data_IF_185653007594
#
_entry.id   IF_185653007594
#
_cell.length_a   1.000
_cell.length_b   1.000
_cell.length_c   1.000
_cell.angle_alpha   90.00
_cell.angle_beta   90.00
_cell.angle_gamma   90.00
#
_symmetry.space_group_name_H-M   'P 1'
#
loop_
_entity.id
_entity.type
_entity.pdbx_description
1 polymer ?
#
# COMPACT_ATOMS: atom_id res chain seq x y z
N UNK A 1 3.85 14.88 -22.61
CA UNK A 1 4.01 16.31 -22.78
C UNK A 1 5.27 16.77 -21.62
N UNK A 2 5.77 16.26 -21.07
CA UNK A 2 6.87 16.66 -20.02
C UNK A 2 8.25 16.77 -20.91
N UNK A 3 8.43 15.34 -21.31
CA UNK A 3 9.87 14.85 -22.04
C UNK A 3 9.71 16.24 -23.39
N UNK A 4 8.58 16.86 -23.81
CA UNK A 4 8.94 17.36 -25.19
C UNK A 4 8.86 18.69 -24.14
N UNK A 5 8.38 19.46 -23.02
CA UNK A 5 8.88 20.80 -22.57
C UNK A 5 10.12 21.11 -22.18
N UNK A 6 10.67 19.70 -21.53
CA UNK A 6 11.94 19.81 -20.97
C UNK A 6 13.16 19.83 -22.37
N UNK A 7 12.64 19.35 -23.23
CA UNK A 7 13.38 19.33 -24.88
C UNK A 7 13.69 20.42 -24.97
N UNK A 8 13.05 21.17 -25.02
CA UNK A 8 13.08 22.60 -25.42
C UNK A 8 12.67 23.80 -24.15
N UNK A 9 12.95 23.77 -22.73
CA UNK A 9 13.10 24.40 -21.83
C UNK A 9 14.73 24.74 -21.35
N UNK A 10 14.97 26.24 -21.59
CA UNK A 10 16.84 26.22 -21.26
C UNK A 10 16.83 26.94 -19.81
N UNK A 11 17.57 27.05 -19.10
CA UNK A 11 17.95 26.82 -17.97
C UNK A 11 17.69 26.43 -16.73
N UNK A 12 18.28 26.26 -15.44
CA UNK A 12 18.05 25.28 -14.73
C UNK A 12 16.86 25.52 -13.67
N UNK A 13 16.15 26.95 -13.85
CA UNK A 13 15.39 28.04 -13.39
C UNK A 13 13.96 27.43 -13.54
N UNK A 14 13.79 27.06 -15.21
CA UNK A 14 12.75 27.10 -15.97
C UNK A 14 12.30 25.67 -15.92
N UNK A 15 13.37 24.76 -15.60
CA UNK A 15 13.53 23.33 -15.67
C UNK A 15 12.74 22.97 -14.05
N UNK A 16 12.87 23.83 -13.76
CA UNK A 16 12.58 23.53 -12.15
C UNK A 16 11.42 23.77 -11.99
N UNK A 17 10.52 24.95 -12.47
CA UNK A 17 9.33 25.07 -12.66
C UNK A 17 8.50 23.91 -13.36
N UNK A 18 8.98 23.77 -14.46
CA UNK A 18 8.03 22.96 -15.28
C UNK A 18 8.07 21.84 -15.13
N UNK A 19 9.08 21.18 -13.88
CA UNK A 19 8.66 19.51 -13.09
C UNK A 19 8.25 20.61 -11.93
N UNK A 20 7.83 21.01 -11.25
CA UNK A 20 7.36 21.70 -10.15
C UNK A 20 5.70 21.62 -10.53
N UNK A 21 4.79 22.89 -11.86
CA UNK A 21 3.96 22.73 -12.55
C UNK A 21 3.72 21.17 -12.31
N UNK A 22 4.24 20.40 -13.14
CA UNK A 22 3.85 18.99 -13.66
C UNK A 22 3.51 18.10 -11.81
N UNK A 23 4.63 18.61 -11.25
CA UNK A 23 4.17 17.26 -9.91
C UNK A 23 2.81 17.92 -9.18
N UNK A 24 2.86 19.15 -9.14
CA UNK A 24 1.93 19.96 -8.28
C UNK A 24 0.63 19.55 -9.09
N UNK A 25 0.56 19.41 -10.63
CA UNK A 25 -0.77 19.00 -11.39
C UNK A 25 -1.18 17.34 -11.04
N UNK A 26 -0.36 16.77 -10.30
CA UNK A 26 -0.94 15.25 -9.79
C UNK A 26 -0.79 14.99 -8.57
N UNK A 27 0.24 15.27 -7.59
CA UNK A 27 0.55 15.22 -6.02
C UNK A 27 -1.01 16.05 -5.69
N UNK A 28 -0.91 17.27 -5.64
CA UNK A 28 -1.86 17.31 -5.04
C UNK A 28 -3.57 17.39 -5.28
N UNK A 29 -3.91 16.89 -6.78
CA UNK A 29 -5.24 16.14 -6.69
C UNK A 29 -5.42 15.16 -6.05
N UNK A 30 -4.28 14.45 -6.05
CA UNK A 30 -3.78 12.30 -5.89
C UNK A 30 -4.06 12.74 -4.33
N UNK A 31 -3.57 13.58 -3.31
CA UNK A 31 -3.47 13.42 -2.32
C UNK A 31 -4.63 14.51 -1.52
N UNK A 32 -5.40 15.09 -2.98
CA UNK A 32 -6.13 16.41 -1.93
C UNK A 32 -7.15 16.04 -0.54
N UNK A 33 -7.62 14.35 0.04
CA UNK A 33 -8.18 13.55 1.17
C UNK A 33 -7.46 14.02 2.70
N UNK A 34 -6.30 14.25 2.02
CA UNK A 34 -5.00 15.01 3.36
C UNK A 34 -5.24 16.46 3.78
N UNK A 35 -6.38 16.78 3.44
CA UNK A 35 -6.94 18.33 3.76
C UNK A 35 -7.80 18.10 4.68
N UNK A 36 -8.60 16.40 5.02
CA UNK A 36 -9.55 16.19 6.03
C UNK A 36 -8.59 15.73 7.51
N UNK A 37 -7.51 15.44 6.88
CA UNK A 37 -6.63 15.15 8.43
C UNK A 37 -5.78 16.68 9.21
N UNK A 38 -5.21 17.21 7.75
CA UNK A 38 -4.72 18.34 8.33
C UNK A 38 -4.39 18.86 6.98
N UNK A 39 -4.83 20.58 6.98
CA UNK A 39 -4.98 21.35 5.79
C UNK A 39 -3.38 22.00 5.98
N UNK A 40 -2.17 22.32 6.83
CA UNK A 40 -0.54 22.25 6.51
C UNK A 40 -0.49 21.22 5.89
N UNK A 41 -0.74 20.20 6.43
CA UNK A 41 0.39 19.11 6.69
C UNK A 41 0.09 18.46 4.68
N UNK A 42 -1.39 18.52 4.28
CA UNK A 42 -1.72 18.51 2.94
C UNK A 42 -0.63 19.79 1.93
N UNK A 43 -0.44 20.92 2.20
CA UNK A 43 0.28 21.86 1.26
C UNK A 43 1.79 21.69 1.65
N UNK A 44 2.26 21.28 3.28
CA UNK A 44 3.38 20.90 3.22
C UNK A 44 4.23 19.33 2.52
N UNK A 45 3.24 18.24 2.89
CA UNK A 45 3.93 17.27 1.77
C UNK A 45 4.01 17.83 0.41
N UNK A 46 2.51 18.08 -0.15
CA UNK A 46 2.50 18.41 -1.73
C UNK A 46 3.50 19.06 -2.48
N UNK A 47 3.76 20.59 -1.70
CA UNK A 47 5.07 20.98 -2.27
C UNK A 47 6.44 20.52 -1.81
N UNK A 48 6.35 19.97 -0.63
CA UNK A 48 8.12 18.96 -0.69
C UNK A 48 7.80 17.81 -1.58
N UNK A 49 6.74 17.20 -2.14
CA UNK A 49 7.52 16.11 -2.88
C UNK A 49 7.40 17.01 -4.62
N UNK A 50 6.85 18.16 -4.73
CA UNK A 50 6.74 18.76 -5.79
C UNK A 50 7.91 19.24 -6.03
N UNK A 51 8.77 19.46 -5.09
CA UNK A 51 10.26 20.19 -4.91
C UNK A 51 11.46 19.14 -5.38
N UNK A 52 10.78 17.83 -5.22
CA UNK A 52 11.77 16.63 -5.44
C UNK A 52 11.51 16.42 -6.43
N UNK A 53 10.63 16.43 -6.82
CA UNK A 53 10.57 16.37 -8.85
C UNK A 53 11.01 17.38 -9.57
N UNK A 54 10.49 18.89 -9.22
CA UNK A 54 11.33 19.78 -9.91
C UNK A 54 13.19 19.71 -10.00
N UNK A 55 13.66 19.27 -8.89
CA UNK A 55 14.71 19.14 -8.96
C UNK A 55 15.72 18.09 -9.48
N UNK A 56 14.93 16.85 -9.42
CA UNK A 56 14.92 16.04 -9.87
C UNK A 56 15.18 16.26 -11.83
N UNK A 57 14.05 17.13 -12.34
CA UNK A 57 13.98 17.74 -13.65
C UNK A 57 15.31 18.50 -14.00
N UNK A 58 15.92 18.96 -13.15
CA UNK A 58 17.26 19.99 -13.31
C UNK A 58 18.35 18.78 -13.71
N UNK A 59 18.37 18.15 -13.19
CA UNK A 59 19.11 16.21 -13.90
C UNK A 59 18.98 16.16 -15.14
N UNK A 60 17.98 16.02 -16.00
CA UNK A 60 17.50 15.79 -17.01
C UNK A 60 18.40 16.53 -18.05
N UNK A 61 19.02 15.52 -18.63
CA UNK A 61 19.55 16.55 -20.32
C UNK A 61 18.92 16.67 -21.25
N UNK A 62 19.38 18.03 -21.84
CA UNK A 62 18.42 17.93 -23.32
C UNK A 62 18.57 17.14 -24.45
N UNK A 63 19.46 16.60 -24.48
CA UNK A 63 20.39 15.44 -25.77
C UNK A 63 19.31 14.39 -25.33
N UNK A 64 19.41 13.22 -26.59
CA UNK A 64 18.54 11.80 -26.35
C UNK A 64 18.90 11.32 -25.08
N UNK A 65 20.01 11.38 -24.26
CA UNK A 65 20.28 10.68 -22.84
C UNK A 65 19.31 11.23 -22.27
N UNK A 66 18.14 12.20 -22.56
CA UNK A 66 17.34 12.30 -21.62
C UNK A 66 16.09 10.85 -21.37
N UNK A 67 16.12 10.29 -22.26
CA UNK A 67 15.30 9.16 -22.62
C UNK A 67 15.12 7.72 -21.45
N UNK A 68 16.99 7.49 -21.11
CA UNK A 68 17.11 7.19 -19.59
C UNK A 68 16.84 7.65 -18.63
N UNK A 69 17.92 9.13 -18.83
CA UNK A 69 17.46 10.27 -17.22
C UNK A 69 16.38 10.55 -16.93
N UNK A 70 15.33 10.66 -17.28
CA UNK A 70 13.57 11.12 -17.22
C UNK A 70 13.43 10.01 -16.01
N UNK A 71 13.10 8.71 -16.58
CA UNK A 71 12.92 7.29 -16.14
C UNK A 71 13.52 7.66 -14.85
N UNK A 72 14.57 7.47 -14.71
CA UNK A 72 15.72 6.97 -13.54
C UNK A 72 15.36 8.02 -12.67
N UNK A 73 15.46 9.58 -12.83
CA UNK A 73 15.39 10.46 -12.36
C UNK A 73 14.25 10.10 -11.05
N UNK A 74 12.99 10.12 -11.56
CA UNK A 74 11.51 10.17 -11.49
C UNK A 74 11.02 8.54 -10.74
N UNK A 75 12.06 7.48 -11.06
CA UNK A 75 12.06 6.26 -10.39
C UNK A 75 12.92 6.49 -8.97
N UNK A 76 14.06 7.40 -8.94
CA UNK A 76 14.70 7.53 -7.56
C UNK A 76 14.40 8.66 -6.81
N UNK A 77 13.17 9.75 -7.29
CA UNK A 77 12.62 10.30 -6.65
C UNK A 77 11.39 9.46 -5.88
N UNK A 78 10.93 8.60 -6.37
CA UNK A 78 9.28 7.67 -5.71
C UNK A 78 10.44 6.63 -4.79
N UNK A 79 11.36 6.16 -5.34
CA UNK A 79 12.40 5.44 -3.82
C UNK A 79 12.69 6.30 -2.59
N UNK A 80 12.97 7.69 -3.10
CA UNK A 80 13.28 8.32 -1.88
C UNK A 80 11.52 8.75 -1.17
N UNK A 81 10.38 8.58 -1.91
CA UNK A 81 9.18 8.76 -1.27
C UNK A 81 8.62 7.17 -0.12
N UNK A 82 9.39 6.62 -0.93
CA UNK A 82 9.01 5.07 -0.23
C UNK A 82 9.53 5.07 1.30
N UNK A 83 10.46 6.00 1.63
CA UNK A 83 11.53 5.93 2.96
C UNK A 83 11.42 7.61 3.30
N UNK A 84 11.29 8.53 3.07
CA UNK A 84 11.83 10.28 3.66
C UNK A 84 10.58 10.68 3.18
N UNK A 85 9.99 11.11 3.71
CA UNK A 85 9.77 11.75 5.36
C UNK A 85 9.41 10.46 6.40
N UNK A 86 9.67 10.33 7.75
CA UNK A 86 9.63 9.68 8.65
C UNK A 86 8.93 8.30 8.21
N UNK A 87 10.22 7.46 7.67
CA UNK A 87 9.59 6.31 7.02
C UNK A 87 8.90 6.68 5.32
N UNK A 88 8.69 7.75 5.17
CA UNK A 88 8.08 7.53 3.67
C UNK A 88 6.47 8.01 4.17
N UNK A 89 6.35 8.38 2.32
CA UNK A 89 5.32 8.30 2.14
C UNK A 89 4.48 8.57 0.58
N UNK A 90 4.44 7.12 0.26
CA UNK A 90 4.30 6.40 -1.22
C UNK A 90 3.02 6.59 -1.52
N UNK A 91 1.84 7.50 -1.50
CA UNK A 91 0.73 7.97 -2.00
C UNK A 91 0.61 8.70 -2.90
N UNK A 92 -0.65 8.29 -4.00
CA UNK A 92 -0.35 8.75 -5.50
C UNK A 92 0.42 8.41 -6.31
N UNK A 93 1.27 7.16 -6.10
CA UNK A 93 2.39 6.89 -6.85
C UNK A 93 1.79 6.08 -8.29
N UNK A 94 3.12 6.57 -9.45
CA UNK A 94 3.10 6.32 -10.79
C UNK A 94 2.28 4.90 -10.59
N UNK A 95 3.24 4.00 -9.98
CA UNK A 95 3.04 2.34 -10.19
C UNK A 95 1.51 2.22 -9.85
N UNK A 96 0.69 2.37 -8.66
CA UNK A 96 -0.68 2.80 -8.11
C UNK A 96 -1.52 3.14 -9.30
N UNK A 97 -1.57 3.93 -10.10
CA UNK A 97 -2.32 4.18 -11.19
C UNK A 97 -2.15 3.05 -12.30
N UNK A 98 -1.40 2.10 -12.23
CA UNK A 98 -1.42 0.95 -13.02
C UNK A 98 -1.72 -0.21 -12.37
N UNK A 99 -2.02 -0.52 -11.36
CA UNK A 99 -2.39 -1.90 -10.28
C UNK A 99 -3.56 -2.50 -11.03
N UNK A 100 -4.47 -2.09 -11.90
CA UNK A 100 -5.26 -2.22 -12.81
C UNK A 100 -5.39 -2.64 -14.35
N UNK A 101 -4.36 -2.36 -14.82
CA UNK A 101 -3.66 -2.41 -15.89
C UNK A 101 -2.64 -3.47 -16.22
N UNK A 102 -2.93 -4.06 -17.51
CA UNK A 102 -2.25 -5.04 -18.05
C UNK A 102 -0.73 -4.49 -17.23
N UNK A 103 -0.26 -3.23 -17.62
CA UNK A 103 1.19 -3.01 -17.21
C UNK A 103 1.40 -3.57 -15.99
N UNK A 104 0.29 -3.67 -14.91
CA UNK A 104 0.17 -3.57 -13.41
C UNK A 104 1.42 -5.06 -13.29
N UNK A 105 1.35 -5.88 -14.22
CA UNK A 105 2.13 -7.25 -14.36
C UNK A 105 3.65 -7.05 -14.39
N UNK A 106 4.26 -5.83 -14.90
CA UNK A 106 5.50 -6.00 -14.81
C UNK A 106 6.45 -5.56 -13.42
N UNK A 107 5.05 -5.13 -13.15
CA UNK A 107 5.98 -5.63 -10.70
C UNK A 107 6.41 -6.49 -10.62
N UNK A 108 6.13 -7.57 -10.92
CA UNK A 108 6.21 -8.76 -10.52
C UNK A 108 7.66 -9.03 -10.72
N UNK A 109 8.57 -8.59 -11.76
CA UNK A 109 9.98 -8.35 -12.46
C UNK A 109 10.76 -7.46 -11.35
N UNK A 110 10.89 -6.09 -10.63
CA UNK A 110 11.07 -5.72 -10.20
C UNK A 110 10.43 -5.00 -9.01
N UNK A 111 9.29 -4.68 -8.91
CA UNK A 111 8.51 -3.87 -8.24
C UNK A 111 8.13 -2.84 -8.52
N UNK A 112 7.28 -2.23 -7.87
CA UNK A 112 6.61 -0.60 -8.47
C UNK A 112 7.73 0.27 -8.98
N UNK A 113 8.70 0.36 -8.87
CA UNK A 113 9.89 1.41 -9.08
C UNK A 113 10.30 0.78 -10.37
N UNK A 114 10.18 -0.21 -10.90
CA UNK A 114 10.08 -0.84 -12.44
C UNK A 114 9.06 -0.77 -12.86
N UNK A 115 7.46 -1.00 -12.74
CA UNK A 115 6.42 -0.09 -13.00
C UNK A 115 6.16 0.97 -13.32
N UNK A 116 7.19 2.02 -12.36
CA UNK A 116 6.97 3.73 -12.77
C UNK A 116 8.26 3.84 -13.88
N UNK A 117 9.33 3.59 -14.09
CA UNK A 117 10.61 3.82 -15.28
C UNK A 117 9.28 3.13 -16.54
N UNK A 118 9.08 2.20 -16.40
CA UNK A 118 7.84 1.55 -17.54
C UNK A 118 6.96 2.47 -17.99
N UNK A 119 6.22 2.67 -17.18
CA UNK A 119 5.50 3.73 -17.43
C UNK A 119 5.64 5.00 -18.34
N UNK A 120 6.54 5.11 -17.50
CA UNK A 120 7.25 6.64 -18.22
C UNK A 120 8.06 6.66 -19.24
N UNK A 121 8.39 5.22 -19.75
CA UNK A 121 9.11 5.08 -20.83
C UNK A 121 7.70 5.13 -22.29
N UNK A 122 6.91 4.50 -21.62
CA UNK A 122 5.69 4.28 -22.39
C UNK A 122 5.27 5.58 -23.09
N UNK A 123 5.05 6.80 -21.64
CA UNK A 123 5.13 7.91 -22.23
C UNK A 123 5.61 8.62 -23.29
N UNK A 124 7.08 8.33 -22.99
CA UNK A 124 7.80 9.15 -23.40
C UNK A 124 8.14 8.27 -25.28
N UNK A 125 7.87 7.02 -25.37
CA UNK A 125 7.72 6.60 -26.72
C UNK A 125 5.99 6.74 -27.67
N UNK A 126 5.19 6.85 -26.72
CA UNK A 126 4.29 7.98 -27.21
C UNK A 126 4.55 9.70 -28.05
N UNK A 127 4.93 10.14 -27.10
CA UNK A 127 5.82 11.27 -27.31
C UNK A 127 6.55 11.52 -28.72
N UNK A 128 7.66 10.26 -29.15
CA UNK A 128 7.85 10.42 -30.08
C UNK A 128 6.99 9.73 -31.31
N UNK A 129 6.46 8.93 -31.05
CA UNK A 129 5.62 8.88 -32.01
C UNK A 129 4.89 9.85 -32.80
N UNK A 130 4.32 11.15 -31.76
CA UNK A 130 3.68 12.37 -32.43
C UNK A 130 4.59 12.78 -32.63
N UNK A 131 6.37 12.84 -32.58
CA UNK A 131 7.55 13.91 -33.39
C UNK A 131 7.30 12.96 -34.75
N UNK A 132 6.75 12.01 -34.63
CA UNK A 132 7.19 11.46 -36.24
C UNK A 132 8.82 10.03 -36.62
N UNK A 133 8.37 10.26 -34.95
CA UNK A 133 10.46 9.40 -34.57
C UNK A 133 10.03 7.79 -34.97
N UNK A 134 9.06 7.78 -36.21
CA UNK A 134 8.88 6.10 -36.06
C UNK A 134 9.87 5.20 -36.25
N UNK A 135 11.03 5.14 -36.21
CA UNK A 135 12.25 4.07 -35.84
C UNK A 135 12.35 4.23 -34.76
N UNK A 136 12.88 5.34 -33.49
CA UNK A 136 13.17 5.33 -32.43
C UNK A 136 11.91 4.38 -31.62
N UNK A 137 10.55 4.94 -31.94
CA UNK A 137 9.40 4.63 -31.18
C UNK A 137 8.95 3.13 -31.55
N UNK A 138 9.53 2.44 -32.73
CA UNK A 138 9.39 0.88 -33.11
C UNK A 138 10.65 0.01 -32.16
N UNK A 139 11.58 0.86 -31.55
CA UNK A 139 12.41 0.18 -31.33
C UNK A 139 12.27 0.12 -29.95
N UNK A 140 11.96 1.10 -29.08
CA UNK A 140 11.17 1.29 -27.46
C UNK A 140 9.61 0.64 -27.18
N UNK A 141 9.07 1.02 -28.82
CA UNK A 141 7.68 -0.19 -27.88
C UNK A 141 7.80 -1.72 -28.40
N UNK A 142 9.28 -2.24 -29.33
CA UNK A 142 9.74 -3.73 -29.15
C UNK A 142 10.26 -4.37 -27.88
N UNK A 143 10.73 -3.13 -27.29
CA UNK A 143 11.59 -3.40 -26.35
C UNK A 143 10.43 -3.34 -24.80
N UNK A 144 9.48 -2.55 -24.91
CA UNK A 144 8.64 -2.45 -23.85
C UNK A 144 7.51 -3.81 -23.83
N UNK A 145 7.43 -3.90 -25.17
CA UNK A 145 6.21 -5.66 -25.85
C UNK A 145 7.43 -6.56 -24.88
N UNK A 146 8.50 -6.78 -25.25
CA UNK A 146 9.83 -7.51 -24.76
C UNK A 146 8.91 -7.89 -23.28
N UNK A 147 9.44 -6.58 -22.32
CA UNK A 147 9.33 -6.73 -21.43
C UNK A 147 8.52 -6.87 -20.98
N UNK A 148 6.96 -6.60 -20.87
CA UNK A 148 5.50 -7.23 -20.87
C UNK A 148 5.85 -8.67 -21.23
N UNK A 149 5.67 -8.96 -22.09
CA UNK A 149 5.80 -10.22 -22.27
C UNK A 149 6.12 -11.33 -21.22
N UNK A 150 7.88 -10.88 -21.26
CA UNK A 150 8.58 -11.46 -20.14
C UNK A 150 7.38 -11.11 -18.64
N UNK A 151 7.23 -10.36 -18.01
CA UNK A 151 6.00 -10.09 -16.93
C UNK A 151 5.35 -11.20 -16.63
N UNK A 152 4.52 -11.70 -17.76
CA UNK A 152 3.45 -12.91 -18.02
C UNK A 152 4.22 -14.39 -17.62
N UNK A 153 5.55 -14.22 -18.00
CA UNK A 153 6.01 -15.71 -17.85
C UNK A 153 7.25 -15.98 -16.95
N UNK A 154 7.50 -15.20 -16.39
CA UNK A 154 8.35 -14.95 -14.60
C UNK A 154 7.19 -15.95 -13.84
N UNK A 155 8.47 -16.33 -13.04
CA UNK A 155 7.62 -17.04 -11.83
C UNK A 155 6.81 -16.56 -10.76
N UNK A 156 5.87 -16.42 -10.92
CA UNK A 156 4.27 -16.02 -9.58
C UNK A 156 4.19 -17.05 -8.37
N UNK A 157 5.36 -17.86 -8.15
CA UNK A 157 4.85 -19.40 -7.40
C UNK A 157 3.42 -19.85 -7.96
N UNK A 158 3.05 -21.36 -7.05
CA UNK A 158 1.95 -22.00 -7.50
C UNK A 158 0.83 -22.16 -6.24
N UNK A 159 -0.33 -22.55 -6.13
CA UNK A 159 -1.39 -23.02 -5.74
C UNK A 159 -1.21 -23.78 -5.03
N UNK A 160 -1.06 -24.22 -3.83
CA UNK A 160 -0.50 -25.36 -2.80
C UNK A 160 -1.89 -25.96 -2.20
N UNK A 161 -2.75 -25.56 -1.71
CA UNK A 161 -3.92 -25.35 -1.48
C UNK A 161 -5.07 -24.30 -1.54
N UNK A 162 -6.26 -24.55 -1.48
CA UNK A 162 -7.62 -23.57 -1.18
C UNK A 162 -8.09 -23.41 -0.07
N UNK A 163 -8.24 -22.32 0.65
CA UNK A 163 -9.28 -22.26 1.94
C UNK A 163 -10.03 -21.28 1.47
N UNK A 164 -10.82 -21.55 2.58
CA UNK A 164 -12.56 -20.56 2.10
C UNK A 164 -12.80 -19.69 3.27
N UNK A 165 -12.87 -18.43 2.94
CA UNK A 165 -12.72 -17.04 3.89
C UNK A 165 -13.76 -16.15 3.78
N UNK A 166 -14.05 -15.37 4.49
CA UNK A 166 -15.17 -14.54 4.95
C UNK A 166 -14.51 -13.36 5.26
N UNK A 167 -14.47 -12.11 4.63
CA UNK A 167 -14.38 -11.08 4.62
C UNK A 167 -15.66 -9.82 5.64
N UNK A 168 -15.47 -9.62 7.02
CA UNK A 168 -16.50 -8.81 7.10
C UNK A 168 -16.58 -7.49 7.26
N UNK A 169 -17.24 -6.63 7.01
CA UNK A 169 -17.61 -5.69 6.54
C UNK A 169 -18.89 -4.74 7.97
N UNK A 170 -18.20 -4.70 8.92
CA UNK A 170 -19.59 -3.65 9.59
C UNK A 170 -20.41 -2.61 9.15
N UNK A 171 -19.63 -1.57 8.36
CA UNK A 171 -20.26 -0.43 7.45
C UNK A 171 -20.69 0.39 9.15
N UNK A 172 -21.25 2.02 8.47
CA UNK A 172 -21.29 2.78 9.01
C UNK A 172 -20.89 4.30 8.06
N UNK A 173 -21.04 5.26 8.84
CA UNK A 173 -20.70 6.71 8.52
C UNK A 173 -19.04 6.29 8.45
N UNK A 174 -18.72 7.42 6.96
CA UNK A 174 -17.39 7.72 6.78
C UNK A 174 -17.03 8.91 7.15
N UNK A 175 -15.85 10.31 7.21
CA UNK A 175 -15.66 11.33 7.43
C UNK A 175 -15.75 11.38 9.04
N UNK A 176 -15.89 10.16 9.90
CA UNK A 176 -16.20 10.54 11.39
C UNK A 176 -14.44 10.25 11.95
N UNK A 177 -13.91 11.46 12.64
CA UNK A 177 -12.85 11.36 13.52
C UNK A 177 -13.18 10.07 15.09
N UNK A 178 -11.79 9.52 15.18
CA UNK A 178 -12.19 8.17 16.27
C UNK A 178 -12.85 8.90 17.31
N UNK A 179 -12.73 10.13 17.84
CA UNK A 179 -13.06 11.06 19.40
C UNK A 179 -14.84 11.34 19.07
N UNK A 180 -15.26 10.82 17.84
CA UNK A 180 -16.63 11.60 17.72
C UNK A 180 -17.71 9.74 17.10
N UNK A 181 -16.28 8.39 17.46
CA UNK A 181 -17.12 7.22 16.82
C UNK A 181 -17.81 6.66 18.25
N UNK A 182 -18.88 6.14 17.94
CA UNK A 182 -18.91 4.88 19.47
C UNK A 182 -18.39 3.94 19.09
N UNK A 183 -17.16 3.37 19.96
CA UNK A 183 -15.98 2.38 19.76
C UNK A 183 -17.11 1.01 19.96
N UNK A 184 -18.19 0.57 20.93
CA UNK A 184 -18.85 -0.34 20.94
C UNK A 184 -19.83 -0.14 19.78
N UNK A 185 -20.20 0.44 19.32
CA UNK A 185 -21.28 0.59 18.20
C UNK A 185 -20.57 0.06 16.89
N UNK A 186 -19.19 0.48 16.43
CA UNK A 186 -18.75 -0.33 15.73
C UNK A 186 -18.21 -1.93 15.77
N UNK A 187 -17.69 -1.83 16.96
CA UNK A 187 -17.57 -3.47 17.35
C UNK A 187 -18.85 -4.58 17.09
N UNK A 188 -20.41 -3.54 17.76
CA UNK A 188 -21.65 -4.43 18.01
C UNK A 188 -22.35 -4.48 15.98
N UNK A 189 -21.61 -3.61 15.34
CA UNK A 189 -21.64 -3.86 13.77
C UNK A 189 -21.33 -5.12 12.84
N UNK A 190 -19.89 -5.24 13.20
CA UNK A 190 -18.95 -6.34 13.33
C UNK A 190 -19.73 -7.51 13.71
N UNK A 191 -20.14 -7.67 15.28
CA UNK A 191 -20.37 -9.15 15.70
C UNK A 191 -21.58 -9.42 14.50
N UNK A 192 -23.11 -8.01 14.43
CA UNK A 192 -24.29 -8.23 13.42
C UNK A 192 -23.54 -8.85 11.65
N UNK A 193 -22.58 -7.67 11.42
CA UNK A 193 -22.19 -8.39 10.11
C UNK A 193 -21.87 -9.94 9.79
N UNK A 194 -21.21 -10.45 11.15
CA UNK A 194 -20.28 -11.78 11.17
C UNK A 194 -21.63 -13.10 10.94
N UNK A 195 -22.72 -12.60 11.46
CA UNK A 195 -23.84 -13.63 11.39
C UNK A 195 -24.13 -13.24 10.00
N UNK A 196 -23.74 -12.40 9.29
CA UNK A 196 -24.60 -12.66 7.86
C UNK A 196 -23.75 -13.48 7.10
N UNK A 197 -22.76 -14.76 7.73
CA UNK A 197 -21.43 -15.62 7.04
C UNK A 197 -22.21 -16.91 6.80
N UNK A 198 -22.32 -17.58 5.55
CA UNK A 198 -22.91 -18.82 4.81
C UNK A 198 -22.08 -19.66 5.86
N UNK A 199 -22.12 -20.83 6.37
CA UNK A 199 -21.39 -22.01 6.61
C UNK A 199 -20.15 -21.67 7.39
N UNK A 200 -19.20 -22.49 7.58
CA UNK A 200 -18.45 -22.21 8.74
C UNK A 200 -16.97 -21.94 7.64
N UNK A 201 -16.28 -20.67 7.26
CA UNK A 201 -15.11 -20.32 6.38
C UNK A 201 -13.76 -21.02 7.58
N UNK A 202 -12.83 -21.49 7.05
CA UNK A 202 -11.43 -21.53 7.74
C UNK A 202 -10.94 -20.17 8.37
N UNK A 203 -11.14 -19.05 8.00
CA UNK A 203 -11.11 -18.32 8.43
C UNK A 203 -11.91 -16.78 7.38
N UNK A 204 -12.22 -15.87 9.21
CA UNK A 204 -12.89 -14.80 8.99
C UNK A 204 -12.01 -13.82 9.58
N UNK A 205 -12.00 -12.69 8.26
CA UNK A 205 -11.18 -11.27 8.79
C UNK A 205 -11.86 -10.36 9.04
N UNK A 206 -11.75 -9.48 10.18
CA UNK A 206 -12.52 -8.70 10.49
C UNK A 206 -11.48 -7.15 10.58
N UNK A 207 -11.44 -5.71 10.03
CA UNK A 207 -11.00 -4.70 9.79
C UNK A 207 -9.31 -4.40 11.09
N UNK A 208 -9.06 -3.30 10.98
CA UNK A 208 -8.30 -2.40 11.87
C UNK A 208 -8.77 -2.02 13.02
N UNK A 209 -8.46 -1.68 14.25
CA UNK A 209 -9.19 -1.14 15.14
C UNK A 209 -10.51 -1.12 15.48
N UNK A 210 -11.25 -2.00 14.94
CA UNK A 210 -12.70 -2.69 15.10
C UNK A 210 -13.13 -2.86 16.63
N UNK A 211 -12.27 -2.98 17.34
CA UNK A 211 -11.76 -3.11 19.10
C UNK A 211 -11.12 -2.41 19.42
N UNK A 212 -11.79 -1.58 19.62
CA UNK A 212 -11.06 -0.06 20.35
C UNK A 212 -11.45 -0.10 21.69
N UNK A 213 -10.25 -0.04 22.32
CA UNK A 213 -10.20 -0.30 23.81
C UNK A 213 -9.44 0.59 24.90
N UNK A 214 -10.42 1.04 25.79
CA UNK A 214 -9.34 1.71 26.48
C UNK A 214 -8.57 0.89 27.70
N UNK A 215 -8.19 -0.18 28.23
CA UNK A 215 -7.89 -1.15 28.89
C UNK A 215 -7.01 -2.08 27.64
N UNK A 216 -5.85 -2.77 28.41
CA UNK A 216 -5.66 -4.15 27.86
C UNK A 216 -7.11 -4.89 27.15
N UNK A 217 -6.62 -5.86 25.76
CA UNK A 217 -7.63 -6.73 25.53
C UNK A 217 -7.83 -7.90 26.29
N UNK A 218 -7.14 -8.64 26.78
CA UNK A 218 -6.91 -9.58 27.35
C UNK A 218 -7.78 -9.65 28.76
N UNK A 219 -8.38 -8.23 29.17
CA UNK A 219 -8.68 -7.48 30.34
C UNK A 219 -10.33 -7.35 29.87
N UNK A 220 -10.35 -7.49 28.51
CA UNK A 220 -11.73 -6.61 28.16
C UNK A 220 -12.84 -7.64 28.00
N UNK A 221 -14.24 -7.36 28.04
CA UNK A 221 -15.19 -8.03 27.89
C UNK A 221 -15.32 -8.40 26.43
N UNK A 222 -14.76 -7.41 25.61
CA UNK A 222 -14.43 -8.01 23.91
C UNK A 222 -13.94 -9.00 23.62
N UNK A 223 -13.02 -9.30 24.50
CA UNK A 223 -12.15 -10.94 24.05
C UNK A 223 -13.09 -12.29 24.69
N UNK A 224 -13.69 -12.47 25.52
CA UNK A 224 -14.64 -13.14 25.48
C UNK A 224 -16.01 -13.24 24.15
N UNK A 225 -16.60 -12.00 24.00
CA UNK A 225 -17.32 -12.06 22.62
C UNK A 225 -16.88 -12.99 21.44
N UNK A 226 -15.31 -12.22 21.28
CA UNK A 226 -14.34 -12.66 20.05
C UNK A 226 -14.14 -14.36 20.51
N UNK A 227 -13.90 -14.88 21.72
CA UNK A 227 -13.78 -16.24 21.86
C UNK A 227 -14.90 -16.73 21.37
N UNK A 228 -16.24 -16.46 21.88
CA UNK A 228 -17.31 -16.83 21.75
C UNK A 228 -17.57 -16.93 20.11
N UNK A 229 -17.31 -16.33 19.77
CA UNK A 229 -17.88 -16.00 18.35
C UNK A 229 -16.73 -17.04 17.01
N UNK A 230 -15.67 -17.04 17.58
CA UNK A 230 -15.10 -17.77 17.13
C UNK A 230 -15.31 -19.20 17.16
N UNK A 231 -15.55 -19.75 18.74
CA UNK A 231 -16.07 -21.06 18.83
C UNK A 231 -17.54 -21.52 17.92
N UNK A 232 -18.52 -20.41 18.25
CA UNK A 232 -19.91 -20.40 17.49
C UNK A 232 -19.60 -20.83 15.87
N UNK A 233 -19.07 -20.02 15.28
CA UNK A 233 -18.24 -20.08 13.58
C UNK A 233 -17.54 -21.58 13.37
N UNK A 234 -17.00 -22.19 14.32
CA UNK A 234 -16.16 -22.95 14.12
C UNK A 234 -14.60 -22.83 13.24
N UNK A 235 -14.19 -21.45 13.55
CA UNK A 235 -13.65 -20.47 12.07
C UNK A 235 -12.06 -19.99 12.96
N UNK A 236 -11.09 -19.67 12.49
CA UNK A 236 -9.98 -18.79 13.04
C UNK A 236 -11.04 -17.43 12.45
N UNK A 237 -10.80 -16.31 13.66
CA UNK A 237 -11.33 -15.30 13.40
C UNK A 237 -10.07 -14.29 13.40
N UNK A 238 -9.83 -13.62 12.90
CA UNK A 238 -8.66 -12.54 12.79
C UNK A 238 -9.10 -10.97 12.78
N UNK A 239 -8.87 -10.69 13.96
CA UNK A 239 -9.51 -8.91 14.34
C UNK A 239 -8.49 -8.18 14.88
N UNK A 240 -8.79 -7.33 14.48
CA UNK A 240 -8.15 -5.86 14.51
C UNK A 240 -8.41 -5.17 15.91
N UNK A 241 -7.13 -4.86 16.90
CA UNK A 241 -7.75 -4.55 18.33
C UNK A 241 -6.77 -3.10 18.17
N UNK A 242 -7.36 -2.21 19.24
CA UNK A 242 -6.61 -1.30 19.43
C UNK A 242 -7.26 -1.05 20.72
N UNK A 243 -5.76 -0.92 21.88
CA UNK A 243 -5.76 -0.73 22.84
C UNK A 243 -4.93 0.15 23.58
N UNK A 244 -5.37 0.53 24.64
CA UNK A 244 -4.62 1.92 25.44
C UNK A 244 -3.48 0.45 26.73
N UNK A 245 -2.15 0.87 26.15
CA UNK A 245 -1.07 -0.02 27.04
C UNK A 245 -1.00 1.09 28.41
N UNK A 246 -1.18 2.14 28.32
CA UNK A 246 -0.92 3.18 29.61
C UNK A 246 -1.24 4.56 29.33
N UNK A 247 -0.99 4.86 30.14
CA UNK A 247 -1.42 6.29 29.94
C UNK A 247 -0.52 7.42 28.67
N UNK A 248 0.41 7.47 28.58
CA UNK A 248 1.24 7.89 27.53
C UNK A 248 1.33 7.11 25.70
N UNK A 249 0.70 5.40 26.01
CA UNK A 249 1.27 4.79 24.92
C UNK A 249 -0.41 3.20 24.47
N UNK A 250 -0.37 3.37 23.18
CA UNK A 250 -1.00 2.72 22.96
C UNK A 250 -0.72 1.49 21.72
N UNK A 251 -1.31 0.17 21.89
CA UNK A 251 -1.35 -0.71 20.75
C UNK A 251 -1.98 -0.77 19.52
N UNK A 252 -1.90 -1.39 18.49
CA UNK A 252 -2.72 -1.30 17.15
C UNK A 252 -2.08 -2.27 16.61
N UNK A 253 -3.04 -3.95 16.88
CA UNK A 253 -2.38 -5.07 16.61
C UNK A 253 -3.37 -5.68 15.77
N UNK A 254 -3.49 -6.71 15.37
CA UNK A 254 -4.53 -7.87 14.87
C UNK A 254 -4.03 -9.62 15.19
N UNK A 255 -5.39 -9.92 16.26
CA UNK A 255 -4.83 -11.26 17.11
C UNK A 255 -5.37 -12.02 16.18
N UNK A 256 -4.84 -13.47 15.92
CA UNK A 256 -5.81 -14.68 15.69
C UNK A 256 -6.28 -15.63 16.81
N UNK A 257 -7.62 -15.75 16.58
CA UNK A 257 -8.58 -16.77 17.54
C UNK A 257 -8.47 -17.94 17.11
N UNK A 258 -8.06 -19.01 17.47
CA UNK A 258 -8.80 -20.67 17.02
C UNK A 258 -10.35 -20.38 17.09
N UNK A 259 -10.49 -21.78 16.12
CA UNK A 259 -12.20 -22.06 16.76
C UNK A 259 -12.48 -22.79 17.84
N UNK A 260 -11.26 -23.14 18.88
CA UNK A 260 -11.24 -22.98 20.51
C UNK A 260 -11.59 -21.93 21.29
N UNK A 261 -11.35 -20.72 20.95
CA UNK A 261 -11.57 -19.45 21.08
C UNK A 261 -10.19 -18.45 21.79
N UNK A 262 -9.23 -19.79 22.03
CA UNK A 262 -7.78 -19.56 22.30
C UNK A 262 -7.12 -18.36 21.67
N UNK A 263 -6.51 -17.60 21.68
CA UNK A 263 -5.60 -16.57 21.39
C UNK A 263 -4.27 -17.43 21.19
N UNK A 264 -3.96 -17.53 19.78
CA UNK A 264 -2.91 -18.49 18.96
C UNK A 264 -1.56 -17.59 18.61
N UNK A 265 -1.95 -16.46 18.30
CA UNK A 265 -0.70 -15.29 17.55
C UNK A 265 -0.95 -14.08 17.51
N UNK A 266 -0.49 -12.82 17.91
CA UNK A 266 -0.70 -11.52 17.30
C UNK A 266 0.75 -11.28 16.89
N UNK A 267 -0.03 -9.96 15.62
CA UNK A 267 1.09 -9.20 15.39
C UNK A 267 0.41 -7.64 15.94
N UNK A 268 1.54 -7.09 15.83
CA UNK A 268 1.69 -5.67 16.64
C UNK A 268 2.26 -4.64 15.25
N UNK A 269 1.43 -3.68 15.01
CA UNK A 269 1.81 -2.90 13.68
C UNK A 269 3.27 -2.61 13.48
N UNK A 270 3.73 -2.31 12.61
CA UNK A 270 4.97 -1.74 12.89
C UNK A 270 5.39 -0.40 12.22
N UNK A 271 4.85 -0.06 10.77
CA UNK A 271 4.53 1.18 10.33
C UNK A 271 3.49 1.66 10.85
N UNK A 272 3.86 2.61 11.48
CA UNK A 272 3.00 3.77 12.06
C UNK A 272 2.76 4.89 11.34
N UNK A 273 1.25 5.49 11.26
CA UNK A 273 0.62 6.15 10.29
C UNK A 273 1.33 7.76 11.02
N UNK A 274 2.08 8.73 10.29
CA UNK A 274 2.68 9.49 11.07
C UNK A 274 1.89 10.90 10.81
N UNK A 275 2.07 11.28 12.54
CA UNK A 275 0.70 12.25 12.69
C UNK A 275 -0.88 12.26 13.32
N UNK A 276 -0.91 10.36 12.71
CA UNK A 276 -2.05 9.76 12.93
C UNK A 276 -1.91 8.68 14.25
N UNK A 277 -1.15 7.91 14.14
CA UNK A 277 -0.79 7.30 15.40
C UNK A 277 0.63 6.94 16.12
N UNK A 278 1.79 8.43 15.52
CA UNK A 278 2.88 8.74 16.68
C UNK A 278 2.85 10.40 15.96
N UNK A 279 3.29 11.02 16.70
CA UNK A 279 4.16 12.40 16.35
C UNK A 279 5.72 12.75 15.86
N UNK A 280 5.83 12.78 14.92
CA UNK A 280 7.35 12.71 14.72
C UNK A 280 7.69 14.01 14.92
N UNK A 281 9.08 14.13 15.75
CA UNK A 281 9.64 14.93 16.49
C UNK A 281 8.67 16.17 17.39
N UNK A 282 7.95 15.22 18.35
CA UNK A 282 7.12 15.72 19.32
C UNK A 282 7.00 17.05 19.67
N UNK A 283 8.31 16.57 20.66
CA UNK A 283 8.79 18.17 21.29
C UNK A 283 8.92 19.28 20.71
N UNK A 284 9.23 19.76 19.29
CA UNK A 284 9.27 20.34 18.27
C UNK A 284 7.90 21.25 17.53
N UNK A 285 6.78 19.99 17.95
CA UNK A 285 5.66 20.25 17.07
C UNK A 285 4.55 20.76 17.93
N UNK A 286 4.88 19.72 18.74
CA UNK A 286 3.62 20.21 19.98
C UNK A 286 2.79 21.22 20.31
N UNK A 287 4.09 22.02 20.62
CA UNK A 287 4.03 23.04 21.14
C UNK A 287 3.07 24.84 20.62
N UNK A 288 2.89 24.23 18.63
CA UNK A 288 2.63 24.91 18.15
C UNK A 288 1.33 24.78 17.33
N UNK A 289 0.73 23.43 17.45
CA UNK A 289 -0.55 22.40 17.22
C UNK A 289 -0.91 21.39 17.89
N UNK A 290 -1.07 21.50 19.36
CA UNK A 290 -0.93 20.42 20.05
C UNK A 290 -2.40 20.12 20.24
N UNK A 291 -3.71 20.64 19.28
CA UNK A 291 -5.09 20.28 18.99
C UNK A 291 -5.35 19.51 18.18
N UNK A 292 -4.47 19.27 16.92
CA UNK A 292 -3.98 18.36 16.04
C UNK A 292 -3.12 17.14 16.17
N UNK A 293 -2.69 16.80 17.43
CA UNK A 293 -1.85 15.49 17.63
C UNK A 293 -2.71 14.81 18.74
N UNK A 294 -2.50 13.41 18.01
CA UNK A 294 -2.88 12.47 19.03
C UNK A 294 -2.15 12.81 20.52
N UNK A 295 -3.29 12.15 21.53
CA UNK A 295 -2.39 12.32 22.70
C UNK A 295 -1.82 11.68 22.96
N UNK A 296 -1.79 10.16 22.65
CA UNK A 296 -1.01 8.90 22.90
C UNK A 296 -0.48 8.63 21.23
N UNK A 297 0.85 8.26 21.42
CA UNK A 297 1.83 7.79 20.53
C UNK A 297 1.50 6.28 20.74
N UNK A 298 1.18 5.62 19.50
CA UNK A 298 0.80 3.99 19.39
C UNK A 298 2.04 3.55 19.25
N UNK A 299 2.59 2.71 19.94
CA UNK A 299 4.26 1.53 20.24
C UNK A 299 4.47 0.86 18.82
N UNK A 300 5.12 1.02 18.01
CA UNK A 300 5.33 0.20 17.07
C UNK A 300 5.76 -1.35 17.59
N UNK A 301 5.14 -2.43 16.52
CA UNK A 301 5.21 -3.47 16.88
C UNK A 301 7.01 -4.27 16.23
N UNK A 302 7.89 -5.26 16.90
CA UNK A 302 9.50 -6.02 16.19
C UNK A 302 9.27 -6.63 15.43
N UNK A 303 7.68 -7.97 15.24
CA UNK A 303 7.59 -8.78 15.32
C UNK A 303 7.72 -8.98 13.50
N UNK A 304 7.98 -10.50 12.78
CA UNK A 304 7.51 -10.53 11.64
C UNK A 304 6.32 -10.09 10.89
N UNK A 305 6.48 -9.94 9.78
CA UNK A 305 4.98 -9.31 9.33
C UNK A 305 3.89 -10.81 9.41
N UNK A 306 3.79 -11.79 10.30
CA UNK A 306 2.92 -13.01 9.49
C UNK A 306 2.41 -13.72 10.84
N UNK A 307 1.50 -14.44 10.85
CA UNK A 307 0.31 -14.86 11.78
C UNK A 307 0.31 -16.15 11.00
N UNK A 308 0.62 -17.05 12.15
CA UNK A 308 0.75 -18.62 12.11
C UNK A 308 -0.69 -19.20 13.00
N UNK A 309 -1.03 -20.10 12.30
CA UNK A 309 -2.77 -21.01 12.01
C UNK A 309 -2.71 -22.41 11.62
N UNK A 310 -3.13 -23.12 12.47
CA UNK A 310 -2.97 -24.52 12.07
C UNK A 310 -5.09 -25.02 11.54
N UNK A 311 -4.46 -24.72 10.79
CA UNK A 311 -5.88 -25.05 9.35
C UNK A 311 -6.16 -26.50 9.14
N UNK A 312 -7.49 -27.53 10.06
CA UNK A 312 -7.56 -28.54 9.83
C UNK A 312 -6.15 -29.79 9.44
N UNK A 313 -5.43 -29.84 10.64
CA UNK A 313 -4.01 -30.06 11.01
C UNK A 313 -2.81 -29.82 9.84
N UNK A 314 -3.24 -28.82 8.89
CA UNK A 314 -2.16 -28.03 7.82
C UNK A 314 -1.60 -26.35 8.40
N UNK A 315 -0.40 -26.48 8.75
CA UNK A 315 0.37 -25.00 9.20
C UNK A 315 -0.15 -24.20 7.83
N UNK A 316 -0.76 -23.12 8.40
CA UNK A 316 -0.73 -22.09 7.69
C UNK A 316 0.10 -20.72 7.96
N UNK A 317 0.80 -20.05 7.51
CA UNK A 317 1.61 -18.74 7.72
C UNK A 317 1.11 -17.86 6.95
N UNK A 318 -0.04 -17.17 7.34
CA UNK A 318 -0.26 -15.66 6.56
C UNK A 318 0.62 -14.84 6.79
N UNK A 319 0.48 -14.16 5.82
CA UNK A 319 1.52 -12.49 5.63
C UNK A 319 0.41 -11.54 6.48
N UNK A 320 0.89 -10.43 7.31
CA UNK A 320 -0.39 -9.35 7.45
C UNK A 320 0.66 -8.03 6.92
N UNK A 321 0.02 -6.94 6.74
CA UNK A 321 0.32 -5.87 6.44
C UNK A 321 -1.22 -4.63 6.97
N UNK A 322 -1.32 -4.33 8.13
CA UNK A 322 -2.63 -3.30 8.65
C UNK A 322 -1.97 -2.33 7.93
N UNK A 323 -3.34 -1.70 7.42
CA UNK A 323 -3.71 -0.10 6.55
C UNK A 323 -2.32 0.29 5.70
N UNK A 324 -1.72 1.20 6.78
CA UNK A 324 -0.68 1.86 6.61
C UNK A 324 0.69 1.13 5.54
N UNK A 325 1.06 -0.01 6.29
CA UNK A 325 1.97 -1.06 6.13
C UNK A 325 1.77 -1.25 4.63
N UNK A 326 0.78 -1.31 4.14
CA UNK A 326 0.09 -2.00 2.27
C UNK A 326 0.80 -1.10 1.34
N UNK A 327 0.92 -0.02 1.66
CA UNK A 327 1.66 1.46 0.49
C UNK A 327 2.89 0.79 0.56
N UNK A 328 3.38 0.05 1.57
CA UNK A 328 5.37 -0.15 1.07
C UNK A 328 5.57 -1.61 0.87
N UNK A 329 6.14 -1.76 0.03
CA UNK A 329 6.38 -2.80 -0.51
C UNK A 329 7.44 -4.35 0.42
N UNK A 330 8.22 -3.48 1.38
CA UNK A 330 9.25 -4.03 1.92
C UNK A 330 8.27 -5.28 3.39
N UNK A 331 7.13 -4.71 3.82
CA UNK A 331 6.38 -5.71 5.30
C UNK A 331 5.66 -6.70 4.30
N UNK A 332 4.72 -6.60 2.72
CA UNK A 332 4.83 -7.49 2.17
C UNK A 332 5.23 -8.51 2.08
N UNK A 333 6.37 -7.60 1.15
CA UNK A 333 7.77 -8.94 0.59
C UNK A 333 7.90 -9.55 1.66
N UNK A 334 8.87 -8.72 2.83
CA UNK A 334 9.37 -9.96 4.23
C UNK A 334 8.35 -10.42 4.70
N UNK A 335 6.69 -10.53 5.07
CA UNK A 335 6.11 -11.38 4.91
C UNK A 335 6.11 -12.61 3.86
N UNK A 336 5.87 -12.51 2.93
CA UNK A 336 5.78 -13.40 1.81
C UNK A 336 7.45 -14.24 1.89
N UNK A 337 8.44 -13.57 2.12
CA UNK A 337 9.90 -13.88 2.32
C UNK A 337 10.21 -15.07 3.49
N UNK A 338 9.32 -15.16 4.28
CA UNK A 338 9.14 -15.31 5.72
C UNK A 338 7.99 -16.40 5.46
N UNK A 339 7.83 -16.85 4.23
CA UNK A 339 6.63 -18.15 4.26
C UNK A 339 5.17 -17.70 3.94
N UNK A 340 4.99 -16.66 4.08
CA UNK A 340 4.08 -16.35 3.76
C UNK A 340 2.67 -16.79 2.46
N UNK A 341 1.81 -17.40 2.56
CA UNK A 341 1.31 -17.94 2.01
C UNK A 341 0.02 -17.16 1.30
N UNK A 342 -0.38 -16.38 1.74
CA UNK A 342 -1.67 -15.68 1.54
C UNK A 342 -1.04 -14.03 2.26
N UNK A 343 -1.88 -12.93 2.01
CA UNK A 343 -1.30 -11.78 2.69
C UNK A 343 -3.19 -10.93 3.30
N UNK A 344 -3.27 -10.97 4.46
CA UNK A 344 -4.00 -10.14 5.56
C UNK A 344 -3.60 -8.74 5.16
N UNK A 345 -5.12 -7.42 4.58
CA UNK A 345 -4.81 -6.34 4.71
C UNK A 345 -6.24 -5.83 5.73
N UNK A 346 -6.10 -6.14 7.03
CA UNK A 346 -7.03 -5.43 7.86
C UNK A 346 -6.24 -3.57 8.01
N UNK A 347 -7.46 -3.05 7.43
CA UNK A 347 -7.36 -1.94 7.45
C UNK A 347 -8.70 -0.70 8.11
N UNK A 348 -8.48 0.82 8.23
CA UNK A 348 -9.50 1.80 8.38
C UNK A 348 -9.17 2.78 7.71
N UNK A 349 -10.45 3.21 6.59
CA UNK A 349 -10.30 4.58 6.04
C UNK A 349 -11.42 5.24 6.88
N UNK A 350 -12.34 4.81 7.50
CA UNK A 350 -13.54 5.83 8.20
C UNK A 350 -13.30 6.94 8.33
N UNK A 351 -11.94 7.18 8.85
CA UNK A 351 -11.93 8.91 9.14
C UNK A 351 -11.87 9.85 7.78
N UNK A 352 -12.11 9.10 6.41
CA UNK A 352 -11.57 9.68 5.44
C UNK A 352 -12.98 10.00 4.76
N UNK A 353 -13.99 10.87 4.25
CA UNK A 353 -15.22 10.96 3.74
C UNK A 353 -14.65 10.91 1.96
N UNK A 354 -13.40 11.12 1.02
CA UNK A 354 -13.51 10.90 0.56
C UNK A 354 -12.86 9.77 -0.28
N UNK A 355 -13.04 9.33 -1.61
CA UNK A 355 -13.09 7.93 -2.00
C UNK A 355 -11.46 7.79 -2.34
N UNK A 356 -11.38 8.52 -2.51
CA UNK A 356 -9.36 9.17 -3.00
C UNK A 356 -8.49 7.57 -2.40
N UNK A 357 -8.01 8.32 -0.79
CA UNK A 357 -7.45 7.07 -0.63
C UNK A 357 -7.55 5.93 -0.33
N UNK A 358 -9.40 4.96 0.32
CA UNK A 358 -9.37 4.36 -0.08
C UNK A 358 -9.64 3.24 -1.26
N UNK A 359 -9.94 3.98 -2.53
CA UNK A 359 -8.96 3.32 -3.92
C UNK A 359 -7.42 3.15 -3.88
N UNK A 360 -6.65 4.25 -3.49
CA UNK A 360 -5.58 3.84 -3.40
C UNK A 360 -4.53 2.77 -2.42
N UNK A 361 -5.63 2.46 -1.49
CA UNK A 361 -5.57 1.34 -0.55
C UNK A 361 -6.04 -0.46 -1.58
N UNK A 362 -6.67 -0.02 -1.95
CA UNK A 362 -6.97 -0.91 -3.21
C UNK A 362 -5.88 -1.21 -4.11
N UNK A 363 -5.37 -0.08 -4.86
CA UNK A 363 -4.32 -0.05 -5.75
C UNK A 363 -3.08 -0.83 -5.40
N UNK A 364 -3.06 -0.63 -3.87
CA UNK A 364 -1.72 -1.30 -3.04
C UNK A 364 -1.96 -2.50 -3.06
N UNK A 365 -2.86 -2.40 -2.73
CA UNK A 365 -2.83 -4.35 -2.42
C UNK A 365 -3.16 -5.37 -3.40
N UNK A 366 -3.42 -4.72 -4.83
CA UNK A 366 -3.53 -5.06 -6.40
C UNK A 366 -1.93 -5.71 -6.40
N UNK A 367 -1.38 -4.05 -6.35
CA UNK A 367 0.29 -4.14 -6.42
C UNK A 367 1.08 -5.55 -5.36
N UNK A 368 0.99 -5.32 -4.11
CA UNK A 368 0.90 -6.18 -3.44
C UNK A 368 1.10 -8.02 -3.63
N UNK A 369 -0.40 -7.76 -4.43
CA UNK A 369 -0.97 -9.37 -5.13
C UNK A 369 -0.27 -9.66 -5.87
N UNK A 370 0.04 -8.84 -7.12
CA UNK A 370 1.24 -9.11 -8.11
C UNK A 370 2.47 -8.89 -8.08
N UNK A 371 3.57 -8.23 -7.03
CA UNK A 371 4.90 -8.16 -6.94
C UNK A 371 5.20 -9.44 -5.82
N UNK A 372 4.10 -9.99 -5.35
CA UNK A 372 4.42 -11.32 -4.44
C UNK A 372 3.85 -12.47 -5.03
N UNK A 373 2.98 -12.56 -5.86
CA UNK A 373 2.26 -13.77 -6.22
C UNK A 373 1.45 -14.33 -5.43
N UNK A 374 1.07 -13.32 -4.68
CA UNK A 374 0.02 -13.94 -3.44
C UNK A 374 -1.77 -13.31 -3.90
N UNK A 375 -2.49 -14.23 -2.74
CA UNK A 375 -4.06 -13.43 -2.65
C UNK A 375 -3.95 -12.64 -1.65
N UNK A 376 -4.65 -11.35 -1.79
CA UNK A 376 -4.83 -10.24 -0.71
C UNK A 376 -6.16 -10.47 -0.01
N UNK A 377 -6.31 -10.72 1.05
CA UNK A 377 -8.06 -10.47 1.87
C UNK A 377 -7.73 -8.83 2.51
N UNK A 378 -8.19 -8.23 1.96
CA UNK A 378 -8.57 -6.61 2.50
C UNK A 378 -9.84 -6.45 2.98
N UNK A 379 -9.95 -6.11 4.21
CA UNK A 379 -10.96 -5.73 5.39
C UNK A 379 -10.63 -4.62 5.68
N UNK A 380 -12.23 -3.63 5.50
CA UNK A 380 -12.29 -2.50 5.98
C UNK A 380 -13.68 -2.35 7.17
N UNK A 381 -13.83 -1.49 7.87
CA UNK A 381 -14.66 -0.85 8.56
C UNK A 381 -15.64 -0.72 7.68
N UNK A 382 -15.72 0.72 6.80
CA UNK A 382 -16.41 1.33 6.30
C UNK A 382 -16.19 1.62 5.05
N UNK A 383 -15.00 1.47 4.46
CA UNK A 383 -14.30 1.89 3.15
C UNK A 383 -14.58 0.34 2.17
N UNK A 384 -13.49 -0.19 1.08
CA UNK A 384 -13.76 -0.89 0.65
C UNK A 384 -12.92 -2.00 1.19
N UNK A 385 -13.70 -3.25 1.23
CA UNK A 385 -12.68 -4.52 1.10
C UNK A 385 -13.28 -5.44 0.26
N UNK A 386 -12.36 -6.23 0.16
CA UNK A 386 -11.98 -6.98 -1.87
C UNK A 386 -11.33 -8.53 -0.98
N UNK A 387 -11.41 -9.06 -2.39
CA UNK A 387 -10.65 -10.53 -2.09
C UNK A 387 -10.13 -10.31 -4.06
N UNK A 388 -8.73 -9.92 -3.81
CA UNK A 388 -8.09 -9.73 -4.71
C UNK A 388 -7.02 -11.06 -5.26
N UNK A 389 -7.02 -11.66 -6.37
CA UNK A 389 -6.24 -12.38 -6.71
C UNK A 389 -4.50 -12.01 -6.80
N UNK A 390 -3.70 -13.40 -7.00
CA UNK A 390 -2.58 -13.17 -6.94
C UNK A 390 -2.19 -12.47 -8.57
N UNK A 391 -2.83 -12.16 -9.72
CA UNK A 391 -2.15 -11.47 -10.82
C UNK A 391 -3.31 -10.25 -10.27
N UNK A 392 -3.47 -9.58 -8.90
CA UNK A 392 -3.92 -8.50 -9.16
C UNK A 392 -5.53 -8.17 -9.03
N UNK A 393 -6.00 -8.94 -9.51
CA UNK A 393 -7.73 -8.89 -10.04
C UNK A 393 -8.85 -8.92 -8.92
N UNK A 394 -9.44 -7.52 -8.92
CA UNK A 394 -10.44 -7.67 -7.72
C UNK A 394 -11.41 -8.52 -8.31
N UNK A 395 -11.61 -9.24 -7.14
CA UNK A 395 -12.44 -10.78 -7.86
C UNK A 395 -14.04 -10.38 -7.16
N UNK A 396 -14.07 -9.78 -5.65
CA UNK A 396 -15.02 -9.22 -4.54
C UNK A 396 -14.75 -8.28 -3.90
N UNK A 397 -15.50 -6.91 -4.07
CA UNK A 397 -14.85 -5.81 -3.45
C UNK A 397 -16.57 -5.36 -3.08
N UNK A 398 -16.59 -4.62 -1.76
CA UNK A 398 -17.90 -3.89 -0.84
C UNK A 398 -18.06 -2.75 -1.73
N UNK A 399 -19.14 -1.97 -1.30
CA UNK A 399 -19.43 -0.30 -1.54
C UNK A 399 -19.06 -0.14 0.26
N UNK A 400 -18.95 1.34 -0.27
CA UNK A 400 -18.26 2.53 1.37
C UNK A 400 -19.93 2.42 2.05
N UNK A 401 -19.31 2.03 3.30
CA UNK A 401 -20.58 2.22 4.38
C UNK A 401 -21.64 1.25 4.40
N UNK A 402 -21.62 0.19 3.74
CA UNK A 402 -22.30 -1.36 3.07
C UNK A 402 -22.11 -2.05 4.69
N UNK A 403 -22.93 -2.50 5.30
CA UNK A 403 -22.21 -3.94 5.98
C UNK A 403 -22.95 -4.96 5.19
N UNK A 404 -21.46 -6.22 4.81
CA UNK A 404 -21.34 -7.07 4.12
C UNK A 404 -20.42 -7.92 4.95
N UNK A 405 -20.67 -9.22 4.25
CA UNK A 405 -19.45 -10.01 4.27
C UNK A 405 -19.21 -10.35 2.66
N UNK A 406 -17.84 -10.70 2.33
CA UNK A 406 -17.88 -11.24 0.95
C UNK A 406 -16.79 -12.65 2.03
N UNK A 407 -17.23 -13.96 0.85
CA UNK A 407 -17.03 -15.38 0.88
C UNK A 407 -16.49 -15.57 -0.34
N UNK A 408 -15.49 -16.39 -0.27
CA UNK A 408 -14.90 -17.22 -1.57
C UNK A 408 -14.09 -18.01 -1.11
N UNK A 409 -13.32 -19.06 -2.21
CA UNK A 409 -12.66 -19.57 -1.86
C UNK A 409 -11.01 -19.29 -2.64
N UNK A 410 -9.70 -18.97 -1.70
CA UNK A 410 -8.90 -18.33 -1.97
C UNK A 410 -7.59 -19.28 -2.14
N UNK A 411 -6.82 -19.42 -2.88
CA UNK A 411 -5.87 -19.88 -3.33
C UNK A 411 -4.33 -19.26 -2.15
N UNK A 412 -3.91 -20.73 -1.35
CA UNK A 412 -3.00 -20.50 -0.85
C UNK A 412 -1.58 -21.11 -1.88
N UNK A 413 -0.54 -20.37 -1.70
CA UNK A 413 0.54 -19.92 -2.45
C UNK A 413 2.08 -20.34 -2.06
N UNK A 414 2.86 -21.11 -3.23
CA UNK A 414 4.15 -20.52 -2.56
C UNK A 414 4.79 -20.26 -3.40
N UNK A 415 6.98 -20.29 -3.30
CA UNK A 415 7.12 -19.79 -4.41
C UNK A 415 7.41 -18.10 -4.54
N UNK A 416 8.42 -17.87 -5.07
CA UNK A 416 8.81 -16.28 -4.97
C UNK A 416 8.90 -15.83 -6.42
N UNK A 417 8.06 -14.70 -6.46
CA UNK A 417 8.62 -14.27 -7.75
C UNK A 417 9.89 -13.39 -7.74
N UNK A 418 10.50 -13.09 -8.61
CA UNK A 418 11.37 -12.04 -9.18
C UNK A 418 11.79 -10.78 -8.21
N UNK A 419 10.62 -9.55 -8.04
CA UNK A 419 10.50 -8.54 -7.17
C UNK A 419 10.54 -9.22 -5.77
N UNK A 420 10.00 -10.30 -4.88
CA UNK A 420 10.13 -10.24 -3.87
C UNK A 420 11.46 -10.85 -3.56
N UNK A 421 12.09 -11.70 -4.54
CA UNK A 421 13.95 -12.13 -3.73
C UNK A 421 14.47 -11.20 -4.04
N UNK A 422 14.40 -10.06 -5.02
CA UNK A 422 15.65 -8.96 -4.90
C UNK A 422 15.07 -7.11 -4.61
N UNK A 423 13.62 -7.70 -4.36
CA UNK A 423 13.45 -6.17 -3.72
C UNK A 423 13.74 -5.01 -4.84
N UNK A 424 13.58 -3.66 -4.20
CA UNK A 424 13.97 -2.42 -5.19
C UNK A 424 15.13 -2.02 -5.32
N UNK A 425 16.24 -2.78 -4.49
CA UNK A 425 17.82 -2.39 -4.61
C UNK A 425 18.44 -2.05 -6.07
N UNK A 426 17.93 -3.37 -6.88
CA UNK A 426 18.47 -3.32 -8.77
C UNK A 426 18.05 -2.38 -8.93
N UNK A 427 16.83 -2.11 -8.96
CA UNK A 427 15.96 -0.66 -9.93
C UNK A 427 16.64 0.95 -9.49
N UNK A 428 17.17 1.09 -7.83
CA UNK A 428 17.25 1.90 -7.09
C UNK A 428 19.24 2.11 -8.24
N UNK A 429 19.92 1.09 -8.34
CA UNK A 429 21.24 0.99 -8.57
C UNK A 429 20.98 1.37 -10.08
N UNK A 430 19.70 0.63 -11.04
CA UNK A 430 19.96 1.06 -12.53
C UNK A 430 19.67 2.63 -12.39
N UNK A 431 18.79 2.79 -12.13
CA UNK A 431 18.52 4.17 -11.78
C UNK A 431 19.48 5.47 -12.01
N UNK A 432 20.56 5.03 -10.78
CA UNK A 432 21.61 5.89 -10.48
C UNK A 432 22.15 5.70 -11.54
N UNK A 433 22.75 4.75 -12.11
CA UNK A 433 24.09 4.42 -12.75
C UNK A 433 23.48 5.07 -14.60
N UNK A 434 21.88 5.14 -14.74
CA UNK A 434 21.40 5.29 -15.80
C UNK A 434 21.64 6.98 -15.86
N UNK A 435 21.09 7.78 -14.18
CA UNK A 435 21.12 8.78 -14.44
C UNK A 435 22.97 9.10 -14.23
N UNK A 436 23.88 8.74 -14.25
CA UNK A 436 25.01 8.93 -14.11
C UNK A 436 25.74 9.04 -15.42
N UNK A 437 25.20 8.25 -16.53
CA UNK A 437 25.50 7.81 -17.78
C UNK A 437 24.68 8.92 -18.54
N UNK A 438 23.64 9.07 -18.43
CA UNK A 438 23.23 10.22 -19.14
C UNK A 438 24.03 11.57 -18.97
N UNK A 439 24.24 12.30 -17.88
CA UNK A 439 24.90 13.42 -17.47
C UNK A 439 26.68 13.21 -17.39
N UNK A 440 27.18 11.72 -17.96
CA UNK A 440 28.44 11.92 -18.39
C UNK A 440 28.40 11.85 -20.08
N UNK A 441 27.68 11.37 -20.50
CA UNK A 441 27.29 11.47 -22.22
C UNK A 441 27.05 12.65 -22.57
N UNK A 442 25.98 13.55 -21.88
CA UNK A 442 25.61 14.86 -22.31
C UNK A 442 26.43 15.49 -22.04
N UNK A 443 27.52 15.27 -21.22
CA UNK A 443 28.72 16.84 -21.67
C UNK A 443 29.40 16.20 -22.46
N UNK A 444 29.68 15.30 -23.15
CA UNK A 444 30.52 14.87 -24.55
C UNK A 444 30.00 15.59 -25.27
N UNK A 445 28.48 15.89 -25.65
CA UNK A 445 28.05 16.38 -27.15
C UNK A 445 28.36 17.88 -27.08
N UNK A 446 28.89 18.03 -27.98
CA UNK A 446 28.53 19.90 -28.31
C UNK A 446 27.31 20.60 -28.54
#
# INVERSE_FOLDING_TARGET
>A
MLDQILKETHGTKSRFFTGFGFAVGWLFPGTFWMIALTVPGYFIQGFLFSGLYALSTCLIPRSMHRLIALPAAFTLVEAVRYRWPFGGVPLATIAMSQSDSPFGQTARVLGPLFLTAFVIICGMAFAMLWEKKWKHTGVIVSILLLIWGFSAIVPKGSAISSIDVAIIQGGGEQGTRAINTNEREVFERHVEATGLIQGSPDIALWPEDVVNLRQLYIESPERSELSKLAQDLDTWLLAGIFERLNETSNANATVAIGPDGEIYDRYDKVRLVPFGEYVPLRSLIEPFAPEYLPVRDTVPGTGPPNLSMNLRDIAINAGISISWEIFFEDRARSAIQNGGQILLNPTNGSSYWLRILQTQQIASSQLRAIENGRWVLQAAPTGFSAIINSDGKVLQRTSISEMKVLQGQVELRDGLTIATRVGPLPMIIISILSLGTAFACSRKDP
#
